data_IF_099163093293
#
_entry.id   IF_099163093293
#
_cell.length_a   1.000
_cell.length_b   1.000
_cell.length_c   1.000
_cell.angle_alpha   90.00
_cell.angle_beta   90.00
_cell.angle_gamma   90.00
#
_symmetry.space_group_name_H-M   'P 1'
#
loop_
_entity.id
_entity.type
_entity.pdbx_description
1 polymer ?
#
# COMPACT_ATOMS: atom_id res chain seq x y z
N UNK A 1 -4.39 -65.18 -57.07
CA UNK A 1 -4.89 -63.63 -57.50
C UNK A 1 -6.13 -63.42 -57.49
N UNK A 2 -7.37 -62.77 -57.30
CA UNK A 2 -8.39 -62.20 -57.21
C UNK A 2 -9.82 -62.11 -56.14
N UNK A 3 -9.23 -63.08 -54.93
CA UNK A 3 -10.72 -63.78 -53.62
C UNK A 3 -9.57 -62.83 -52.53
N UNK A 4 -8.90 -62.55 -52.51
CA UNK A 4 -8.15 -62.01 -50.97
C UNK A 4 -8.11 -60.76 -51.15
N UNK A 5 -8.19 -60.17 -52.10
CA UNK A 5 -8.42 -58.48 -52.22
C UNK A 5 -9.54 -57.63 -51.89
N UNK A 6 -10.62 -58.72 -51.49
CA UNK A 6 -12.07 -58.21 -51.01
C UNK A 6 -11.86 -58.20 -49.38
N UNK A 7 -11.27 -58.61 -48.80
CA UNK A 7 -10.83 -59.05 -48.06
C UNK A 7 -10.10 -57.40 -47.14
N UNK A 8 -9.34 -57.46 -48.08
CA UNK A 8 -8.51 -56.00 -47.59
C UNK A 8 -9.28 -54.41 -47.60
N UNK A 9 -10.10 -54.69 -48.56
CA UNK A 9 -11.03 -53.69 -48.73
C UNK A 9 -11.69 -53.44 -47.25
N UNK A 10 -12.53 -54.19 -46.41
CA UNK A 10 -12.88 -54.66 -45.21
C UNK A 10 -11.80 -53.89 -44.01
N UNK A 11 -10.92 -53.98 -44.26
CA UNK A 11 -10.04 -53.31 -43.27
C UNK A 11 -9.75 -51.52 -42.84
N UNK A 12 -10.45 -51.26 -44.42
CA UNK A 12 -10.36 -49.65 -44.05
C UNK A 12 -11.64 -48.98 -43.83
N UNK A 13 -12.82 -49.79 -43.71
CA UNK A 13 -13.87 -49.13 -43.25
C UNK A 13 -13.83 -48.29 -41.72
N UNK A 14 -14.03 -47.47 -42.02
CA UNK A 14 -14.42 -46.71 -40.81
C UNK A 14 -13.03 -45.71 -39.74
N UNK A 15 -12.00 -44.94 -40.74
CA UNK A 15 -11.78 -43.93 -40.34
C UNK A 15 -12.53 -42.98 -39.84
N UNK A 16 -13.44 -43.33 -38.26
CA UNK A 16 -14.10 -41.72 -38.26
C UNK A 16 -13.44 -41.40 -36.66
N UNK A 17 -12.08 -40.80 -37.04
CA UNK A 17 -11.63 -39.56 -35.97
C UNK A 17 -11.94 -38.46 -36.34
N UNK A 18 -13.28 -37.45 -35.72
CA UNK A 18 -12.77 -36.85 -34.67
C UNK A 18 -13.88 -36.72 -33.64
N UNK A 19 -13.69 -36.79 -32.40
CA UNK A 19 -14.53 -36.45 -31.23
C UNK A 19 -13.76 -35.65 -29.99
N UNK A 20 -14.19 -34.53 -29.76
CA UNK A 20 -13.55 -34.49 -28.10
C UNK A 20 -14.94 -35.24 -27.11
N UNK A 21 -14.33 -36.14 -26.96
CA UNK A 21 -14.94 -37.11 -25.84
C UNK A 21 -15.07 -37.54 -24.47
N UNK A 22 -15.16 -36.01 -23.91
CA UNK A 22 -14.76 -36.05 -22.47
C UNK A 22 -16.33 -36.33 -21.68
N UNK A 23 -16.02 -37.97 -21.24
CA UNK A 23 -17.31 -38.34 -20.32
C UNK A 23 -16.78 -38.97 -19.20
N UNK A 24 -17.22 -38.70 -17.77
CA UNK A 24 -16.41 -38.27 -16.48
C UNK A 24 -17.30 -40.37 -16.52
N UNK A 25 -16.39 -40.59 -14.88
CA UNK A 25 -17.02 -41.86 -14.48
C UNK A 25 -18.40 -41.81 -14.02
N UNK A 26 -19.43 -43.30 -14.15
CA UNK A 26 -20.59 -43.09 -13.64
C UNK A 26 -20.71 -42.77 -12.11
N UNK A 27 -19.62 -43.07 -11.60
CA UNK A 27 -19.54 -42.95 -10.02
C UNK A 27 -18.56 -42.48 -9.67
N UNK A 28 -17.87 -42.05 -8.47
CA UNK A 28 -17.01 -42.15 -7.97
C UNK A 28 -16.11 -40.52 -8.61
N UNK A 29 -14.56 -39.77 -7.93
CA UNK A 29 -13.55 -39.12 -8.31
C UNK A 29 -12.85 -38.96 -9.95
N UNK A 30 -12.91 -37.81 -10.19
CA UNK A 30 -12.58 -37.56 -11.18
C UNK A 30 -10.86 -37.05 -11.25
N UNK A 31 -9.66 -38.23 -11.31
CA UNK A 31 -8.38 -37.79 -11.56
C UNK A 31 -7.70 -36.97 -12.95
N UNK A 32 -7.06 -36.03 -12.86
CA UNK A 32 -6.18 -35.66 -13.94
C UNK A 32 -4.62 -36.09 -13.53
N UNK A 33 -3.93 -36.62 -14.06
CA UNK A 33 -3.03 -37.08 -13.17
C UNK A 33 -2.57 -37.94 -11.98
N UNK A 34 -3.56 -38.21 -11.11
CA UNK A 34 -3.73 -38.88 -10.22
C UNK A 34 -4.90 -40.29 -10.44
N UNK A 35 -4.38 -41.46 -10.36
CA UNK A 35 -5.40 -42.61 -10.09
C UNK A 35 -6.47 -42.75 -9.00
N UNK A 36 -6.16 -41.91 -7.65
CA UNK A 36 -6.44 -42.09 -6.49
C UNK A 36 -6.90 -40.33 -6.10
N UNK A 37 -7.84 -40.14 -6.42
CA UNK A 37 -8.36 -38.48 -6.40
C UNK A 37 -9.32 -38.78 -4.92
N UNK A 38 -8.63 -37.82 -4.20
CA UNK A 38 -8.73 -37.19 -3.10
C UNK A 38 -10.48 -36.57 -2.79
N UNK A 39 -10.66 -35.91 -3.68
CA UNK A 39 -11.63 -34.84 -4.24
C UNK A 39 -12.35 -34.99 -5.53
N UNK A 40 -13.83 -34.46 -5.73
CA UNK A 40 -14.61 -34.86 -6.51
C UNK A 40 -13.78 -34.57 -7.80
N UNK A 41 -12.91 -33.84 -7.96
CA UNK A 41 -12.12 -33.45 -9.57
C UNK A 41 -10.88 -32.90 -8.49
N UNK A 42 -9.73 -33.54 -8.45
CA UNK A 42 -8.29 -33.74 -8.67
C UNK A 42 -7.30 -33.39 -9.80
N UNK A 43 -6.70 -32.68 -10.14
CA UNK A 43 -5.68 -32.33 -11.13
C UNK A 43 -4.60 -32.39 -10.26
N UNK A 44 -3.79 -33.48 -10.31
CA UNK A 44 -1.76 -33.84 -9.61
C UNK A 44 -1.13 -33.25 -10.68
N UNK A 45 -0.37 -32.45 -10.33
CA UNK A 45 0.90 -32.72 -11.31
C UNK A 45 1.62 -31.47 -10.71
N UNK A 46 2.88 -31.17 -11.09
CA UNK A 46 3.77 -30.29 -10.14
C UNK A 46 3.43 -28.75 -10.38
N UNK A 47 2.89 -28.53 -11.55
CA UNK A 47 1.85 -27.19 -11.78
C UNK A 47 0.49 -27.15 -12.11
N UNK A 48 -0.50 -27.92 -11.43
CA UNK A 48 -1.74 -27.86 -12.08
C UNK A 48 -2.66 -26.67 -12.61
N UNK A 49 -2.59 -26.36 -13.12
CA UNK A 49 -4.24 -25.00 -14.12
C UNK A 49 -4.83 -25.71 -14.91
N UNK A 50 -5.98 -24.82 -14.86
CA UNK A 50 -7.14 -24.91 -15.52
C UNK A 50 -7.08 -23.93 -16.20
N UNK A 51 -7.41 -23.68 -17.38
CA UNK A 51 -7.27 -22.32 -18.32
C UNK A 51 -8.88 -22.25 -19.15
N UNK A 52 -9.81 -21.03 -18.89
CA UNK A 52 -10.85 -20.92 -19.71
C UNK A 52 -10.46 -20.02 -20.83
N UNK A 53 -10.42 -20.48 -22.01
CA UNK A 53 -9.81 -19.35 -23.28
C UNK A 53 -11.30 -19.47 -24.65
N UNK A 54 -11.71 -18.21 -24.08
CA UNK A 54 -12.74 -18.09 -25.52
C UNK A 54 -12.20 -17.97 -27.10
N UNK A 55 -13.04 -19.36 -27.59
CA UNK A 55 -12.78 -19.29 -29.40
C UNK A 55 -12.53 -17.95 -30.23
N UNK A 56 -13.22 -16.61 -29.98
CA UNK A 56 -13.41 -15.52 -30.50
C UNK A 56 -12.08 -14.67 -30.24
N UNK A 57 -11.38 -15.00 -29.14
CA UNK A 57 -10.31 -14.27 -28.69
C UNK A 57 -9.35 -15.38 -28.11
N UNK A 58 -8.72 -16.38 -28.71
CA UNK A 58 -7.97 -17.38 -27.84
C UNK A 58 -6.34 -16.66 -27.29
N UNK A 59 -5.56 -15.97 -27.94
CA UNK A 59 -4.82 -15.25 -27.47
C UNK A 59 -4.80 -13.75 -26.24
N UNK A 60 -5.95 -13.70 -26.34
CA UNK A 60 -6.16 -12.46 -25.39
C UNK A 60 -6.69 -12.35 -24.11
N UNK A 61 -7.79 -13.28 -23.85
CA UNK A 61 -8.64 -13.00 -23.03
C UNK A 61 -8.79 -14.64 -22.50
N UNK A 62 -7.40 -15.03 -21.61
CA UNK A 62 -7.82 -16.44 -21.07
C UNK A 62 -8.01 -15.91 -19.27
N UNK A 63 -8.23 -16.57 -18.42
CA UNK A 63 -8.56 -16.54 -17.14
C UNK A 63 -7.70 -18.04 -16.60
N UNK A 64 -6.90 -18.22 -16.34
CA UNK A 64 -6.40 -19.26 -15.34
C UNK A 64 -6.24 -19.59 -13.71
N UNK A 65 -6.35 -20.74 -13.22
CA UNK A 65 -6.35 -20.39 -11.62
C UNK A 65 -5.67 -22.13 -11.58
N UNK A 66 -4.41 -22.21 -10.61
CA UNK A 66 -3.62 -23.59 -10.72
C UNK A 66 -2.92 -22.68 -9.33
N UNK A 67 -1.77 -23.80 -9.15
CA UNK A 67 -0.55 -24.32 -8.28
C UNK A 67 0.59 -23.80 -8.88
N UNK A 68 1.84 -23.50 -8.59
CA UNK A 68 3.19 -23.22 -8.88
C UNK A 68 3.80 -23.87 -8.05
N UNK A 69 4.95 -24.32 -8.55
CA UNK A 69 5.81 -25.11 -7.46
C UNK A 69 6.31 -24.35 -6.49
N UNK A 70 6.71 -24.49 -5.34
CA UNK A 70 6.90 -23.51 -4.04
C UNK A 70 5.71 -22.97 -3.54
N UNK A 71 3.99 -23.76 -3.46
CA UNK A 71 3.12 -23.45 -2.57
C UNK A 71 2.98 -22.37 -2.91
N UNK A 72 2.87 -21.69 -4.40
CA UNK A 72 2.14 -19.99 -4.69
C UNK A 72 0.49 -20.94 -5.29
N UNK A 73 -0.38 -20.61 -5.16
CA UNK A 73 -1.51 -20.20 -5.70
C UNK A 73 -1.80 -19.11 -6.81
N UNK A 74 -2.47 -19.15 -7.77
CA UNK A 74 -2.56 -17.85 -8.38
C UNK A 74 -4.21 -18.06 -9.15
N UNK A 75 -4.49 -16.78 -9.44
CA UNK A 75 -6.05 -16.47 -10.44
C UNK A 75 -5.33 -15.14 -11.48
N UNK A 76 -4.97 -15.89 -12.63
CA UNK A 76 -4.93 -14.85 -13.38
C UNK A 76 -6.36 -14.51 -14.20
N UNK A 77 -6.40 -13.15 -14.73
CA UNK A 77 -7.47 -12.63 -15.35
C UNK A 77 -7.47 -12.18 -16.88
N UNK A 78 -8.43 -12.36 -17.24
CA UNK A 78 -8.01 -11.98 -18.74
C UNK A 78 -8.50 -10.16 -19.55
N UNK A 79 -7.28 -9.50 -19.90
CA UNK A 79 -6.97 -9.01 -20.52
C UNK A 79 -5.21 -9.56 -20.85
N UNK A 80 -4.75 -9.98 -22.09
CA UNK A 80 -3.28 -9.85 -22.33
C UNK A 80 -3.13 -10.76 -21.17
N UNK A 81 -3.69 -11.82 -20.64
CA UNK A 81 -3.18 -12.04 -18.70
C UNK A 81 -2.05 -11.30 -18.12
N UNK A 82 -2.47 -10.20 -18.51
CA UNK A 82 -2.25 -8.90 -17.53
C UNK A 82 -2.10 -8.98 -16.45
N UNK A 83 -3.31 -9.04 -15.95
CA UNK A 83 -3.90 -9.01 -14.13
C UNK A 83 -3.90 -10.57 -13.58
N UNK A 84 -2.65 -10.50 -12.14
CA UNK A 84 -2.95 -11.72 -11.93
C UNK A 84 -3.14 -11.37 -9.59
N UNK A 85 -3.80 -12.48 -9.36
CA UNK A 85 -3.66 -12.60 -7.82
C UNK A 85 -2.67 -13.96 -7.50
N UNK A 86 -1.72 -13.61 -6.56
CA UNK A 86 -1.11 -14.77 -5.93
C UNK A 86 -1.20 -15.10 -4.46
N UNK A 87 -1.59 -15.98 -4.26
CA UNK A 87 -1.26 -15.92 -3.24
C UNK A 87 -0.40 -17.21 -2.73
N UNK A 88 0.51 -16.93 -1.61
CA UNK A 88 1.34 -17.89 -1.62
C UNK A 88 2.12 -17.74 -0.21
N UNK A 89 3.15 -18.24 -0.25
CA UNK A 89 4.16 -18.40 1.63
C UNK A 89 5.62 -17.88 0.97
N UNK A 90 6.38 -17.30 2.11
CA UNK A 90 7.73 -16.89 2.13
C UNK A 90 8.16 -17.22 3.66
N UNK A 91 9.54 -16.97 4.20
CA UNK A 91 9.74 -17.20 5.00
C UNK A 91 9.04 -16.56 6.27
N UNK A 92 8.55 -15.44 5.44
CA UNK A 92 7.95 -14.47 6.55
C UNK A 92 6.10 -14.73 7.18
N UNK A 93 5.50 -15.93 6.11
CA UNK A 93 4.17 -16.61 6.06
C UNK A 93 4.01 -16.30 4.71
N UNK A 94 2.52 -16.66 4.96
CA UNK A 94 1.61 -16.43 3.83
C UNK A 94 1.25 -15.06 2.94
N UNK A 95 1.05 -14.54 1.86
CA UNK A 95 1.03 -13.38 1.17
C UNK A 95 -0.06 -13.53 0.30
N UNK A 96 -0.78 -12.14 0.11
CA UNK A 96 -1.90 -12.17 -0.98
C UNK A 96 -1.33 -10.92 -1.83
N UNK A 97 -1.09 -10.99 -3.41
CA UNK A 97 -0.80 -10.16 -4.11
C UNK A 97 -1.71 -10.03 -5.32
N UNK A 98 -1.47 -8.31 -5.80
CA UNK A 98 -2.62 -7.90 -6.74
C UNK A 98 -1.13 -7.41 -7.66
N UNK A 99 -0.98 -8.10 -8.74
CA UNK A 99 -0.17 -7.89 -9.94
C UNK A 99 -1.10 -7.43 -11.31
N UNK A 100 -0.77 -6.55 -11.90
CA UNK A 100 -1.27 -5.59 -13.02
C UNK A 100 -0.03 -5.53 -14.04
N UNK A 101 -0.33 -5.36 -15.23
CA UNK A 101 -0.21 -5.03 -16.40
C UNK A 101 1.36 -5.87 -16.93
N UNK A 102 1.36 -7.72 -16.05
CA UNK A 102 2.00 -8.58 -16.55
C UNK A 102 1.97 -9.29 -18.12
N UNK A 103 3.44 -8.93 -18.72
CA UNK A 103 3.50 -9.19 -20.16
C UNK A 103 3.47 -10.62 -20.50
N UNK A 104 4.03 -10.86 -19.33
CA UNK A 104 5.05 -12.51 -19.85
C UNK A 104 4.07 -13.86 -18.85
N UNK A 105 4.24 -14.61 -19.70
CA UNK A 105 3.39 -16.39 -19.09
C UNK A 105 4.13 -16.54 -17.60
N UNK A 106 3.22 -16.63 -16.53
CA UNK A 106 4.28 -16.37 -15.13
C UNK A 106 5.07 -17.57 -14.45
N UNK A 107 5.36 -18.85 -15.60
CA UNK A 107 6.12 -19.91 -14.98
C UNK A 107 7.23 -19.66 -14.44
N UNK A 108 7.97 -18.32 -14.94
CA UNK A 108 9.71 -18.02 -15.13
C UNK A 108 9.85 -16.57 -14.17
N UNK A 109 8.81 -16.20 -14.60
CA UNK A 109 9.36 -14.55 -13.67
C UNK A 109 7.71 -13.56 -14.10
N UNK A 110 7.77 -12.64 -12.88
CA UNK A 110 6.71 -11.82 -13.21
C UNK A 110 7.18 -10.32 -13.70
N UNK A 111 7.25 -9.76 -14.63
CA UNK A 111 7.49 -8.16 -14.90
C UNK A 111 5.92 -7.77 -14.81
N UNK A 112 5.31 -7.83 -14.08
CA UNK A 112 3.91 -7.31 -13.78
C UNK A 112 4.71 -6.69 -12.56
N UNK A 113 3.62 -5.29 -12.28
CA UNK A 113 3.59 -4.23 -12.11
C UNK A 113 3.10 -4.61 -10.13
N UNK A 114 3.70 -4.89 -8.81
CA UNK A 114 3.04 -4.73 -7.77
C UNK A 114 2.09 -3.88 -7.30
N UNK A 115 0.65 -3.97 -7.81
CA UNK A 115 -0.11 -2.99 -7.14
C UNK A 115 -0.32 -3.00 -5.59
N UNK A 116 -0.66 -4.07 -5.34
CA UNK A 116 -0.78 -4.37 -3.49
C UNK A 116 -0.60 -5.63 -3.41
N UNK A 117 -0.01 -5.35 -2.02
CA UNK A 117 0.11 -6.85 -1.21
C UNK A 117 -0.31 -6.55 -0.04
N UNK A 118 -1.25 -8.20 0.43
CA UNK A 118 -1.55 -8.15 2.03
C UNK A 118 -0.70 -9.09 2.57
N UNK A 119 0.60 -8.67 3.33
CA UNK A 119 1.49 -9.23 4.00
C UNK A 119 1.01 -10.33 5.22
N UNK A 120 1.77 -11.38 5.45
CA UNK A 120 1.55 -12.08 6.97
C UNK A 120 1.03 -11.74 7.79
N UNK A 121 1.48 -10.33 8.25
CA UNK A 121 1.07 -9.86 9.73
C UNK A 121 -0.05 -9.00 9.27
N UNK A 122 -0.83 -8.91 8.23
CA UNK A 122 -2.34 -8.35 7.91
C UNK A 122 -1.75 -7.57 7.49
N UNK A 123 -0.39 -6.36 7.35
CA UNK A 123 0.07 -5.16 6.45
C UNK A 123 -0.67 -5.49 5.28
N UNK A 124 -1.20 -4.49 4.60
CA UNK A 124 -1.05 -3.57 3.42
C UNK A 124 -0.22 -2.81 2.85
N UNK A 125 0.52 -3.36 1.55
CA UNK A 125 1.75 -2.69 0.99
C UNK A 125 1.25 -2.28 -0.56
N UNK A 126 1.09 -0.85 -0.76
CA UNK A 126 0.62 -0.32 -2.11
C UNK A 126 2.10 -0.32 -3.13
N UNK A 127 2.24 -0.49 -3.59
CA UNK A 127 3.89 -0.79 -4.33
C UNK A 127 4.75 -1.36 -3.87
N UNK A 128 4.73 -1.59 -2.49
CA UNK A 128 5.99 -2.35 -1.87
C UNK A 128 5.49 -3.95 -1.52
N UNK A 129 6.51 -4.86 -1.32
CA UNK A 129 6.78 -6.20 -0.63
C UNK A 129 6.79 -5.89 0.94
N UNK A 130 7.04 -4.86 1.38
CA UNK A 130 7.84 -4.91 3.05
C UNK A 130 6.72 -3.76 3.56
N UNK A 131 5.52 -3.98 3.90
CA UNK A 131 5.27 -3.04 4.24
C UNK A 131 5.11 -2.82 5.84
N UNK A 132 6.08 -1.55 6.41
CA UNK A 132 6.13 -1.83 7.95
C UNK A 132 5.05 -0.90 8.64
N UNK A 133 3.73 -0.11 8.14
CA UNK A 133 2.98 0.20 8.67
C UNK A 133 1.66 -0.54 8.46
N UNK A 134 0.42 -0.74 8.95
CA UNK A 134 -0.72 -1.27 8.57
C UNK A 134 -1.26 -1.05 7.40
N UNK A 135 -0.59 0.35 6.61
CA UNK A 135 -0.80 0.83 5.30
C UNK A 135 0.89 1.37 5.18
N UNK A 136 1.66 0.63 4.07
CA UNK A 136 2.68 1.52 3.21
C UNK A 136 2.32 1.87 1.86
N UNK A 137 2.28 3.03 1.75
CA UNK A 137 2.39 3.53 -0.18
C UNK A 137 4.15 3.70 -0.05
N UNK A 138 4.28 2.94 -1.20
CA UNK A 138 5.60 3.68 -1.71
C UNK A 138 4.98 4.34 -3.14
N UNK A 139 5.02 5.68 -2.87
CA UNK A 139 4.46 6.67 -3.75
C UNK A 139 3.56 7.72 -3.08
N UNK A 140 2.63 8.27 -4.09
CA UNK A 140 2.42 9.63 -3.55
C UNK A 140 0.37 9.04 -2.94
N UNK A 141 0.04 9.59 -2.27
CA UNK A 141 -1.12 9.13 -1.78
C UNK A 141 -2.05 10.75 -2.18
N UNK A 142 -3.21 10.39 -3.16
CA UNK A 142 -4.14 11.73 -3.40
C UNK A 142 -5.31 11.28 -3.00
N UNK A 143 -5.49 12.56 -1.74
CA UNK A 143 -7.09 11.94 -0.71
C UNK A 143 -8.08 13.75 -1.20
N UNK A 144 -9.14 13.37 -1.33
CA UNK A 144 -10.02 14.71 -1.03
C UNK A 144 -9.85 15.55 0.74
N UNK A 145 -9.82 14.11 1.49
CA UNK A 145 -9.82 14.43 3.02
C UNK A 145 -8.80 13.18 3.79
N UNK A 146 -8.11 13.71 5.04
CA UNK A 146 -8.15 12.80 5.63
C UNK A 146 -8.29 13.24 7.03
N UNK A 147 -8.68 12.62 7.46
CA UNK A 147 -9.33 12.83 8.77
C UNK A 147 -7.42 11.81 9.85
N UNK A 148 -6.62 12.65 10.27
CA UNK A 148 -6.23 12.15 11.63
C UNK A 148 -6.37 11.95 12.99
N UNK A 149 -6.71 10.76 13.66
CA UNK A 149 -6.89 11.11 14.80
C UNK A 149 -5.42 10.97 15.74
N UNK A 150 -4.48 12.41 15.90
CA UNK A 150 -3.65 12.58 16.12
C UNK A 150 -4.20 12.83 18.07
N UNK A 151 -3.42 12.74 19.31
CA UNK A 151 -3.88 12.41 20.46
C UNK A 151 -1.68 12.78 21.13
N UNK A 152 -1.52 13.69 22.01
CA UNK A 152 -2.69 14.59 22.43
C UNK A 152 -2.83 15.75 21.76
N UNK A 153 -3.65 16.41 21.80
CA UNK A 153 -3.81 18.35 20.89
C UNK A 153 -3.48 19.56 21.95
N UNK A 154 -2.48 20.19 21.13
CA UNK A 154 -1.92 21.31 22.12
C UNK A 154 -2.53 22.36 23.31
N UNK A 155 -4.03 22.07 23.54
CA UNK A 155 -4.71 23.01 24.29
C UNK A 155 -4.19 23.49 25.60
N UNK A 156 -2.57 22.54 26.28
CA UNK A 156 -2.09 22.68 27.01
C UNK A 156 -1.32 24.03 27.76
N UNK A 157 -1.14 24.26 26.16
CA UNK A 157 -0.19 25.79 26.00
C UNK A 157 -0.94 26.95 26.96
N UNK A 158 -2.53 26.99 26.87
CA UNK A 158 -3.13 27.79 27.76
C UNK A 158 -3.66 27.36 29.10
N UNK A 159 -2.69 26.10 29.54
CA UNK A 159 -2.98 25.94 31.36
C UNK A 159 -1.89 27.09 31.81
N UNK A 160 -2.54 27.23 32.99
CA UNK A 160 -2.07 28.22 34.19
C UNK A 160 -0.82 27.79 34.33
N UNK A 161 -0.25 26.68 34.78
CA UNK A 161 1.05 25.82 34.80
C UNK A 161 1.66 25.72 33.58
N UNK A 162 1.52 25.84 32.16
CA UNK A 162 2.64 25.44 31.40
C UNK A 162 3.27 27.02 31.24
N UNK A 163 4.63 26.23 31.01
CA UNK A 163 6.14 27.21 31.27
C UNK A 163 6.05 27.61 29.80
N UNK A 164 5.95 29.00 29.58
CA UNK A 164 5.66 29.18 28.28
C UNK A 164 7.23 29.30 27.96
N UNK A 165 7.99 29.38 27.01
CA UNK A 165 9.84 29.51 26.82
C UNK A 165 9.71 30.76 26.56
N UNK A 166 11.17 31.68 26.60
CA UNK A 166 11.02 32.71 26.61
C UNK A 166 11.60 32.98 24.85
N UNK A 167 11.74 33.92 24.32
CA UNK A 167 12.04 34.39 23.03
C UNK A 167 14.06 34.04 23.41
N UNK A 168 14.71 34.48 24.44
CA UNK A 168 15.83 34.24 24.16
C UNK A 168 16.23 32.70 24.87
N UNK A 169 15.86 32.00 25.20
CA UNK A 169 15.76 30.89 25.54
C UNK A 169 15.49 29.98 23.76
N UNK A 170 14.47 30.65 23.30
CA UNK A 170 14.18 30.08 22.14
C UNK A 170 15.55 30.51 20.89
N UNK A 171 15.86 31.54 21.02
CA UNK A 171 16.74 32.23 20.14
C UNK A 171 18.33 31.44 20.52
N UNK A 172 18.72 31.05 21.73
CA UNK A 172 20.13 30.64 21.94
C UNK A 172 19.52 29.01 21.80
N UNK A 173 18.15 28.33 21.27
CA UNK A 173 18.41 27.00 20.88
C UNK A 173 18.08 26.89 19.18
N UNK A 174 17.59 27.99 18.52
CA UNK A 174 17.91 27.85 17.59
C UNK A 174 19.48 28.37 16.87
N UNK A 175 20.32 29.07 17.76
CA UNK A 175 22.12 29.17 16.94
C UNK A 175 22.27 28.01 17.63
N UNK A 176 21.85 26.79 18.05
CA UNK A 176 22.28 25.95 18.78
C UNK A 176 21.76 24.53 17.78
N UNK A 177 20.64 24.37 17.65
CA UNK A 177 20.24 23.18 16.95
C UNK A 177 19.73 23.86 15.46
N UNK A 178 19.45 24.76 15.46
CA UNK A 178 19.52 25.58 13.80
C UNK A 178 17.79 24.89 13.61
N UNK A 179 17.06 24.94 14.64
CA UNK A 179 15.29 24.44 14.39
C UNK A 179 14.58 24.84 15.45
N UNK A 180 13.54 24.89 15.56
CA UNK A 180 12.42 25.36 16.44
C UNK A 180 12.56 24.08 17.59
N UNK A 181 12.54 24.36 19.22
CA UNK A 181 12.42 23.49 19.96
C UNK A 181 11.24 22.63 19.56
N UNK A 182 11.30 21.19 20.05
CA UNK A 182 10.02 20.17 19.77
C UNK A 182 9.98 20.09 18.44
N UNK A 183 10.62 20.89 17.34
CA UNK A 183 10.19 20.91 15.91
C UNK A 183 11.72 19.95 15.72
N UNK A 184 10.87 18.37 14.93
CA UNK A 184 12.40 17.56 14.27
C UNK A 184 13.51 18.54 13.17
N UNK A 185 14.68 18.19 13.56
CA UNK A 185 15.61 18.68 12.68
C UNK A 185 15.42 18.05 11.19
N UNK A 186 16.08 18.87 10.16
CA UNK A 186 15.78 18.20 8.55
C UNK A 186 17.02 16.76 8.56
N UNK A 187 17.69 16.54 9.28
CA UNK A 187 18.09 15.37 9.26
C UNK A 187 17.46 14.35 9.70
N UNK A 188 16.65 14.23 11.07
CA UNK A 188 15.95 13.32 11.53
C UNK A 188 14.61 12.90 10.17
N UNK A 189 13.73 14.17 10.00
CA UNK A 189 13.01 14.25 8.94
C UNK A 189 13.72 13.42 7.94
N UNK A 190 15.02 13.42 7.38
CA UNK A 190 15.28 12.73 6.03
C UNK A 190 15.49 11.07 6.51
N UNK A 191 15.69 11.19 8.02
CA UNK A 191 15.78 9.40 8.69
C UNK A 191 14.64 8.49 8.62
N UNK A 192 13.90 9.74 9.38
CA UNK A 192 12.49 8.93 9.65
C UNK A 192 11.09 9.32 9.05
N UNK A 193 10.95 10.24 8.36
CA UNK A 193 10.08 11.03 7.95
C UNK A 193 9.21 11.87 8.78
N UNK A 194 7.49 12.00 9.00
CA UNK A 194 7.18 12.94 9.88
C UNK A 194 5.84 12.42 9.91
N UNK A 195 5.31 12.45 11.39
CA UNK A 195 3.82 11.89 11.12
C UNK A 195 3.33 12.91 11.43
N UNK A 196 2.46 13.08 10.36
CA UNK A 196 1.10 14.48 9.96
C UNK A 196 0.56 14.47 11.26
N UNK A 197 -0.10 13.91 12.24
CA UNK A 197 -0.86 13.99 13.39
C UNK A 197 0.49 14.59 14.11
N UNK A 198 1.11 14.28 14.24
CA UNK A 198 2.02 14.69 15.84
C UNK A 198 2.87 16.17 14.47
N UNK A 199 2.76 16.51 13.59
CA UNK A 199 3.37 17.83 13.17
C UNK A 199 2.76 18.55 13.09
N UNK A 200 1.46 18.52 13.24
CA UNK A 200 0.61 19.31 12.78
C UNK A 200 0.36 19.93 14.57
N UNK A 201 0.08 18.77 15.22
CA UNK A 201 -0.11 19.48 16.86
C UNK A 201 1.12 20.65 17.25
N UNK A 202 2.32 19.92 16.94
CA UNK A 202 3.74 20.82 17.45
C UNK A 202 3.78 22.15 16.73
N UNK A 203 2.65 22.02 15.78
CA UNK A 203 3.35 23.71 14.82
C UNK A 203 1.80 24.40 15.70
N UNK A 204 0.42 23.53 15.43
CA UNK A 204 -0.11 24.40 16.27
C UNK A 204 -0.04 24.51 17.91
N UNK A 205 1.03 24.22 18.69
CA UNK A 205 1.76 24.42 19.66
C UNK A 205 2.77 25.69 19.83
N UNK A 206 3.49 25.80 18.55
CA UNK A 206 4.16 27.19 17.75
C UNK A 206 3.18 28.24 17.80
N UNK A 207 2.13 27.89 17.29
CA UNK A 207 0.86 29.07 16.57
C UNK A 207 0.67 29.81 18.33
N UNK A 208 0.11 28.60 18.95
CA UNK A 208 -0.13 29.11 20.54
C UNK A 208 0.95 29.82 21.18
N UNK A 209 2.36 29.23 21.22
CA UNK A 209 3.30 30.12 22.03
C UNK A 209 3.25 31.40 21.26
N UNK A 210 3.35 31.73 19.77
CA UNK A 210 3.88 33.15 19.59
C UNK A 210 2.45 33.82 19.86
N UNK A 211 1.46 33.36 19.90
CA UNK A 211 0.24 34.03 19.89
C UNK A 211 0.15 34.63 21.24
N UNK A 212 0.63 33.90 22.56
CA UNK A 212 1.11 34.56 23.73
C UNK A 212 2.04 35.32 23.84
N UNK A 213 3.16 35.33 23.02
CA UNK A 213 4.21 36.40 22.91
C UNK A 213 4.10 37.75 22.52
N UNK A 214 2.97 37.42 21.42
CA UNK A 214 2.53 38.54 20.66
C UNK A 214 1.37 39.04 21.56
N UNK A 215 0.44 38.49 22.46
CA UNK A 215 -0.01 39.30 23.57
C UNK A 215 0.75 39.79 24.20
N UNK A 216 1.64 39.34 25.29
CA UNK A 216 2.58 39.87 26.21
C UNK A 216 3.59 41.53 25.29
N UNK A 217 4.11 40.85 23.81
CA UNK A 217 4.25 42.71 23.89
C UNK A 217 3.39 43.31 23.20
N UNK A 218 2.31 43.34 23.00
CA UNK A 218 0.95 44.30 22.96
C UNK A 218 0.79 44.68 24.32
N UNK A 219 0.76 44.09 25.27
CA UNK A 219 0.65 45.13 26.66
C UNK A 219 2.05 45.29 26.95
N UNK A 220 3.52 45.07 26.93
CA UNK A 220 4.50 46.19 26.54
C UNK A 220 4.27 47.27 26.23
N UNK A 221 3.95 47.38 24.65
CA UNK A 221 3.72 48.02 23.93
C UNK A 221 3.09 49.36 24.95
N UNK A 222 2.40 48.82 25.15
CA UNK A 222 0.72 49.67 25.86
C UNK A 222 1.56 50.37 26.83
N UNK A 223 1.72 49.82 27.61
CA UNK A 223 2.48 50.25 28.81
C UNK A 223 3.82 50.89 28.78
N UNK A 224 4.62 50.86 27.46
CA UNK A 224 5.39 51.85 27.04
C UNK A 224 5.10 53.44 26.27
N UNK A 225 3.94 53.12 25.53
CA UNK A 225 3.41 54.41 25.28
C UNK A 225 2.57 54.89 26.39
N UNK A 226 2.21 54.49 27.52
CA UNK A 226 1.26 55.50 28.34
C UNK A 226 2.60 56.21 29.66
N UNK A 227 3.63 55.42 29.68
CA UNK A 227 4.71 55.94 29.90
C UNK A 227 5.75 57.47 29.20
N UNK A 228 5.68 57.30 27.90
CA UNK A 228 5.95 58.30 27.75
C UNK A 228 4.70 59.41 27.09
N UNK A 229 3.47 59.20 26.98
CA UNK A 229 2.61 60.18 27.25
C UNK A 229 2.46 60.94 28.27
N UNK A 230 2.51 60.09 29.71
CA UNK A 230 3.25 60.73 30.95
C UNK A 230 4.23 61.80 30.85
N UNK A 231 5.80 61.35 30.57
CA UNK A 231 6.54 62.00 30.34
C UNK A 231 6.53 62.78 29.45
N UNK A 232 5.61 63.13 28.15
CA UNK A 232 5.76 64.31 27.27
C UNK A 232 4.83 64.88 28.34
N UNK A 233 4.02 64.85 29.14
CA UNK A 233 2.88 65.71 29.66
C UNK A 233 3.73 66.36 30.87
N UNK A 234 4.63 65.76 31.46
CA UNK A 234 5.62 66.15 32.78
C UNK A 234 6.40 67.02 32.02
N UNK A 235 7.23 67.03 30.81
CA UNK A 235 7.91 67.69 30.37
C UNK A 235 7.21 69.02 29.31
N UNK A 236 6.10 68.98 29.02
CA UNK A 236 5.28 70.05 28.60
C UNK A 236 4.99 71.17 30.25
N UNK A 237 4.86 70.55 30.93
CA UNK A 237 4.62 71.43 32.20
C UNK A 237 5.43 72.52 33.10
N UNK A 238 7.12 71.39 32.42
CA UNK A 238 8.34 72.67 33.01
C UNK A 238 8.69 73.58 31.99
N UNK A 239 7.63 73.45 30.83
CA UNK A 239 8.26 74.69 29.33
C UNK A 239 7.40 75.67 29.35
N UNK A 240 6.53 75.72 30.83
CA UNK A 240 5.70 76.78 31.15
C UNK A 240 6.31 77.68 32.35
#
# INVERSE_FOLDING_TARGET
MRHYYLLLILVFSSMAPFAQTNKFPPDGNVGIGTTTPSSQIEIYNIAPKITLTPASYPGNYKTSFGVQPGAQAFLIFGNNSQNEIRAGNSLAGGFLDFFTNNTVDQHLASDGNLAMRLAANGNVGIGTTSPREKLSVNGKIRAQEIKVEASPWPDYVFMKDYKLPTLQETEVHIKEKGHLPGIPSAAEVKANGIDLGEMNAKLLQKIEELTLHMIELTKQSKLQNEKYDKEIEYLKSKLK
#
